data_IF_566927728345
#
_entry.id   IF_566927728345
#
_cell.length_a   1.000
_cell.length_b   1.000
_cell.length_c   1.000
_cell.angle_alpha   90.00
_cell.angle_beta   90.00
_cell.angle_gamma   90.00
#
_symmetry.space_group_name_H-M   'P 1'
#
loop_
_entity.id
_entity.type
_entity.pdbx_description
1 polymer ?
#
# COMPACT_ATOMS: atom_id res chain seq x y z
N UNK A 1 3.75 -2.46 -1.18
CA UNK A 1 2.39 -2.55 -1.06
C UNK A 1 1.15 -1.83 -1.99
N UNK A 2 1.71 -1.03 -3.11
CA UNK A 2 0.65 -0.32 -4.29
C UNK A 2 -0.08 -1.55 -5.06
N UNK A 3 1.16 -2.14 -5.74
CA UNK A 3 0.64 -3.25 -7.04
C UNK A 3 0.38 -4.69 -6.23
N UNK A 4 1.17 -4.55 -5.58
CA UNK A 4 1.07 -6.18 -4.72
C UNK A 4 -0.31 -6.44 -3.34
N UNK A 5 -0.80 -5.37 -2.96
CA UNK A 5 -1.77 -5.36 -2.31
C UNK A 5 -3.38 -5.43 -3.51
N UNK A 6 -3.21 -4.61 -4.67
CA UNK A 6 -4.06 -4.45 -5.58
C UNK A 6 -4.95 -2.93 -4.94
N UNK A 7 -3.99 -2.19 -4.32
CA UNK A 7 -4.46 -0.52 -4.58
C UNK A 7 -4.03 0.84 -4.58
N UNK A 8 -3.23 0.27 -5.92
CA UNK A 8 -2.46 1.53 -6.70
C UNK A 8 -1.70 0.63 -7.75
N UNK A 9 -1.38 1.78 -8.65
CA UNK A 9 -0.48 1.76 -9.83
C UNK A 9 0.55 2.09 -9.80
N UNK A 10 2.68 1.40 -10.19
CA UNK A 10 2.74 1.92 -10.04
C UNK A 10 3.56 2.32 -11.68
N UNK A 11 3.90 3.74 -11.96
CA UNK A 11 4.64 4.17 -13.11
C UNK A 11 6.14 3.53 -13.41
N UNK A 12 6.24 3.01 -14.34
CA UNK A 12 7.76 2.10 -14.35
C UNK A 12 8.91 3.59 -15.04
N UNK A 13 8.26 4.19 -16.00
CA UNK A 13 8.86 5.93 -16.29
C UNK A 13 8.10 6.72 -16.26
N UNK A 14 8.58 7.89 -16.40
CA UNK A 14 8.26 9.07 -16.31
C UNK A 14 7.86 9.89 -18.07
N UNK A 15 7.42 8.77 -18.59
CA UNK A 15 7.50 9.00 -19.93
C UNK A 15 5.78 9.05 -20.43
N UNK A 16 5.60 9.32 -22.04
CA UNK A 16 4.13 9.29 -22.28
C UNK A 16 3.55 7.75 -22.10
N UNK A 17 4.87 6.89 -22.72
CA UNK A 17 3.90 5.78 -23.13
C UNK A 17 3.78 4.76 -21.82
N UNK A 18 4.47 5.05 -20.44
CA UNK A 18 4.20 4.35 -19.20
C UNK A 18 2.95 5.45 -18.48
N UNK A 19 2.81 6.40 -18.81
CA UNK A 19 1.46 6.99 -17.97
C UNK A 19 0.56 6.55 -18.76
N UNK A 20 -0.02 6.50 -20.21
CA UNK A 20 -0.74 5.53 -20.76
C UNK A 20 -1.26 4.32 -19.99
N UNK A 21 -0.17 3.81 -20.04
CA UNK A 21 -0.36 2.34 -19.75
C UNK A 21 -0.83 2.59 -17.95
N UNK A 22 -0.20 2.79 -17.41
CA UNK A 22 -0.78 3.56 -15.92
C UNK A 22 -2.40 3.83 -15.66
N UNK A 23 -2.41 4.55 -17.01
CA UNK A 23 -4.13 5.15 -16.87
C UNK A 23 -4.99 4.11 -16.91
N UNK A 24 -4.83 3.28 -18.33
CA UNK A 24 -5.23 2.08 -18.17
C UNK A 24 -5.75 1.05 -17.02
N UNK A 25 -4.36 0.77 -16.11
CA UNK A 25 -4.41 -0.06 -15.06
C UNK A 25 -5.09 0.79 -13.95
N UNK A 26 -5.04 2.04 -14.16
CA UNK A 26 -5.98 2.77 -12.86
C UNK A 26 -7.32 2.78 -13.04
N UNK A 27 -7.61 2.86 -14.24
CA UNK A 27 -9.33 2.93 -14.56
C UNK A 27 -9.91 0.97 -14.41
N UNK A 28 -8.92 0.22 -14.91
CA UNK A 28 -9.45 -1.21 -14.65
C UNK A 28 -9.81 -0.99 -12.63
N UNK A 29 -8.69 -0.46 -11.82
CA UNK A 29 -8.63 -0.47 -10.51
C UNK A 29 -9.56 0.15 -9.73
N UNK A 30 -10.18 1.42 -10.73
CA UNK A 30 -11.29 2.08 -9.72
C UNK A 30 -12.51 0.97 -10.41
N UNK A 31 -12.32 0.31 -11.27
CA UNK A 31 -13.64 0.03 -11.84
C UNK A 31 -14.20 -1.65 -10.90
N UNK A 32 -12.85 -1.82 -10.05
CA UNK A 32 -13.38 -2.93 -9.13
C UNK A 32 -13.76 -2.37 -7.95
N UNK A 33 -15.15 -3.26 -7.34
CA UNK A 33 -16.24 -3.11 -6.16
C UNK A 33 -15.06 -2.77 -4.83
N UNK A 34 -14.46 -3.66 -5.25
CA UNK A 34 -13.45 -4.18 -3.44
C UNK A 34 -12.59 -3.32 -3.38
N UNK A 35 -11.93 -2.40 -4.58
CA UNK A 35 -10.69 -1.82 -4.36
C UNK A 35 -10.89 -1.11 -3.24
N UNK A 36 -11.58 -0.08 -2.17
CA UNK A 36 -11.86 0.68 -1.54
C UNK A 36 -11.92 0.04 0.29
N UNK A 37 -12.11 -1.26 -0.13
CA UNK A 37 -12.14 -2.41 1.10
C UNK A 37 -10.49 -2.46 0.99
N UNK A 38 -9.90 -3.06 0.21
CA UNK A 38 -8.06 -3.60 0.29
C UNK A 38 -7.81 -2.22 -0.04
N UNK A 39 -7.94 -1.21 -0.22
CA UNK A 39 -6.87 0.25 0.40
C UNK A 39 -7.22 0.50 2.00
N UNK A 40 -8.28 0.35 2.87
CA UNK A 40 -8.29 0.25 4.13
C UNK A 40 -7.80 -0.45 4.96
N UNK A 41 -8.18 -2.20 4.50
CA UNK A 41 -6.93 -3.10 5.01
C UNK A 41 -5.53 -3.06 4.83
N UNK A 42 -5.07 -2.54 3.60
CA UNK A 42 -3.74 -2.23 3.31
C UNK A 42 -3.28 -1.37 4.41
N UNK A 43 -4.12 -0.53 4.36
CA UNK A 43 -3.74 0.37 5.07
C UNK A 43 -3.32 0.54 6.76
N UNK A 44 -4.45 0.14 7.35
CA UNK A 44 -4.21 -0.54 8.83
C UNK A 44 -2.80 -1.88 8.92
N UNK A 45 -3.17 -2.49 7.88
CA UNK A 45 -2.03 -3.58 7.64
C UNK A 45 -0.74 -3.23 8.02
N UNK A 46 -0.50 -1.87 6.96
CA UNK A 46 0.67 -1.47 6.72
C UNK A 46 1.44 -0.06 7.38
N UNK A 47 0.51 0.21 7.89
CA UNK A 47 0.89 2.04 8.48
C UNK A 47 0.28 2.35 9.92
N UNK A 48 -0.61 1.11 10.75
CA UNK A 48 -1.27 1.39 11.67
C UNK A 48 0.21 1.87 12.64
N UNK A 49 -0.12 3.08 13.38
CA UNK A 49 1.06 3.43 14.29
C UNK A 49 0.81 2.87 15.89
N UNK A 50 -0.14 2.27 16.08
CA UNK A 50 -0.08 1.66 17.08
C UNK A 50 0.47 0.16 17.26
N UNK A 51 0.01 -0.78 16.15
CA UNK A 51 1.66 -1.56 15.57
C UNK A 51 2.36 -1.64 15.46
N UNK A 52 3.15 -0.34 15.16
CA UNK A 52 4.19 0.45 14.66
C UNK A 52 4.76 0.22 15.93
N UNK A 53 4.22 1.06 17.19
CA UNK A 53 4.69 1.59 17.97
C UNK A 53 4.86 0.18 19.56
N UNK A 54 4.20 -0.53 19.01
CA UNK A 54 4.24 -2.22 19.95
C UNK A 54 5.10 -3.06 19.50
N UNK A 55 5.64 -2.91 18.42
CA UNK A 55 6.76 -3.35 17.93
C UNK A 55 7.93 -2.56 18.39
N UNK A 56 8.51 -1.41 18.22
CA UNK A 56 9.10 -0.90 18.31
C UNK A 56 9.53 -1.09 20.19
N UNK A 57 8.43 -1.36 21.06
CA UNK A 57 8.47 -1.82 22.45
C UNK A 57 8.95 -2.97 23.15
N UNK A 58 8.93 -3.77 22.31
CA UNK A 58 9.20 -4.93 22.01
C UNK A 58 10.43 -4.88 21.95
N UNK A 59 11.14 -4.64 20.90
CA UNK A 59 12.57 -4.15 20.97
C UNK A 59 13.68 -3.48 21.52
N UNK A 60 12.80 -2.57 22.39
CA UNK A 60 13.68 -1.75 23.49
C UNK A 60 13.52 -2.72 24.66
N UNK A 61 12.24 -3.42 25.01
CA UNK A 61 11.82 -4.74 26.73
C UNK A 61 13.30 -5.84 25.83
N UNK A 62 13.83 -6.25 25.13
CA UNK A 62 14.76 -6.88 24.51
C UNK A 62 15.95 -6.43 24.88
N UNK A 63 16.35 -4.98 24.70
CA UNK A 63 17.34 -5.08 24.43
C UNK A 63 17.81 -4.05 25.87
N UNK A 64 17.40 -3.44 27.10
CA UNK A 64 17.31 -3.14 28.26
C UNK A 64 16.33 -3.49 29.21
N UNK A 65 15.99 -4.78 29.14
CA UNK A 65 14.91 -5.43 30.42
C UNK A 65 15.94 -6.27 31.07
#
# INVERSE_FOLDING_TARGET
>A
VLEGEGVGVLLKAFDQASLVAGMAQLLALVSDPSTAARCVSTAEKHFSLDEGATRYRSIYERLGG
#
